data_IF_826336218944
#
_entry.id   IF_826336218944
#
_cell.length_a   1.000
_cell.length_b   1.000
_cell.length_c   1.000
_cell.angle_alpha   90.00
_cell.angle_beta   90.00
_cell.angle_gamma   90.00
#
_symmetry.space_group_name_H-M   'P 1'
#
loop_
_entity.id
_entity.type
_entity.pdbx_description
1 polymer ?
#
# COMPACT_ATOMS: atom_id res chain seq x y z
N UNK A 1 -26.68 -25.49 -41.41
CA UNK A 1 -26.68 -25.65 -39.86
C UNK A 1 -25.61 -24.31 -39.68
N UNK A 2 -26.01 -23.19 -39.09
CA UNK A 2 -25.14 -23.19 -38.03
C UNK A 2 -25.17 -23.26 -36.94
N UNK A 3 -24.19 -23.76 -36.57
CA UNK A 3 -23.63 -24.06 -35.15
C UNK A 3 -23.54 -22.77 -34.10
N UNK A 4 -24.95 -22.80 -33.27
CA UNK A 4 -24.82 -21.96 -31.81
C UNK A 4 -23.55 -22.53 -30.90
N UNK A 5 -22.49 -21.49 -31.09
CA UNK A 5 -21.43 -21.44 -30.31
C UNK A 5 -21.73 -21.41 -29.21
N UNK A 6 -21.73 -22.11 -27.46
CA UNK A 6 -22.48 -21.70 -26.34
C UNK A 6 -21.51 -20.01 -26.06
N UNK A 7 -22.52 -18.91 -26.40
CA UNK A 7 -22.25 -17.83 -25.44
C UNK A 7 -21.61 -18.08 -24.35
N UNK A 8 -20.64 -17.53 -23.83
CA UNK A 8 -20.00 -17.59 -22.03
C UNK A 8 -20.88 -16.17 -21.58
N UNK A 9 -21.54 -17.19 -20.25
CA UNK A 9 -22.13 -15.95 -19.41
C UNK A 9 -21.11 -15.09 -18.65
N UNK A 10 -21.84 -13.78 -18.42
CA UNK A 10 -21.57 -12.47 -17.82
C UNK A 10 -22.80 -12.31 -16.69
N UNK A 11 -21.77 -13.47 -15.51
CA UNK A 11 -22.75 -13.52 -14.02
C UNK A 11 -22.64 -12.25 -13.25
N UNK A 12 -22.57 -11.09 -13.27
CA UNK A 12 -22.76 -10.12 -12.94
C UNK A 12 -24.27 -10.16 -11.54
N UNK A 13 -23.65 -10.05 -10.46
CA UNK A 13 -25.11 -10.40 -9.22
C UNK A 13 -24.81 -9.14 -8.40
N UNK A 14 -25.10 -7.95 -8.36
CA UNK A 14 -25.36 -6.95 -7.35
C UNK A 14 -26.42 -6.90 -6.77
N UNK A 15 -25.73 -6.97 -5.42
CA UNK A 15 -27.07 -7.15 -4.39
C UNK A 15 -26.79 -5.29 -3.43
N UNK A 16 -27.93 -4.84 -3.32
CA UNK A 16 -28.12 -4.08 -1.97
C UNK A 16 -29.04 -4.16 -1.23
N UNK A 17 -28.06 -3.52 -0.38
CA UNK A 17 -28.56 -3.62 1.12
C UNK A 17 -29.55 -2.41 2.00
N UNK A 18 -30.69 -2.79 2.19
CA UNK A 18 -31.76 -2.50 2.66
C UNK A 18 -32.41 -0.98 1.85
N UNK A 19 -33.94 -1.25 1.60
CA UNK A 19 -35.22 -2.00 2.20
C UNK A 19 -36.18 -2.31 1.03
N UNK A 20 -37.03 -2.79 1.57
CA UNK A 20 -37.92 -4.10 0.57
C UNK A 20 -37.10 -3.92 -1.02
N UNK A 21 -36.43 -4.56 -1.70
CA UNK A 21 -36.20 -5.61 -2.83
C UNK A 21 -34.43 -5.43 -2.55
N UNK A 22 -33.99 -6.95 -2.21
CA UNK A 22 -33.13 -7.36 -2.85
C UNK A 22 -32.75 -7.48 -4.55
N UNK A 23 -32.64 -6.09 -5.15
CA UNK A 23 -32.94 -6.57 -6.67
C UNK A 23 -30.95 -7.49 -7.28
N UNK A 24 -31.15 -8.37 -7.15
CA UNK A 24 -29.84 -9.23 -8.66
C UNK A 24 -30.44 -8.77 -9.66
N UNK A 25 -29.57 -8.10 -10.12
CA UNK A 25 -30.17 -7.88 -11.52
C UNK A 25 -28.77 -9.09 -12.38
N UNK A 26 -29.45 -10.46 -12.71
CA UNK A 26 -28.39 -10.82 -13.68
C UNK A 26 -28.12 -10.33 -14.83
N UNK A 27 -27.18 -9.70 -14.99
CA UNK A 27 -27.19 -9.11 -16.20
C UNK A 27 -26.48 -9.99 -17.54
N UNK A 28 -27.37 -10.73 -18.18
CA UNK A 28 -27.84 -11.62 -19.10
C UNK A 28 -27.28 -10.91 -20.30
N UNK A 29 -26.58 -10.72 -20.91
CA UNK A 29 -26.41 -10.02 -22.27
C UNK A 29 -26.14 -10.89 -23.46
N UNK A 30 -27.38 -11.40 -23.79
CA UNK A 30 -27.45 -11.66 -25.11
C UNK A 30 -28.01 -10.58 -25.84
N UNK A 31 -27.96 -8.90 -25.44
CA UNK A 31 -28.91 -8.33 -25.19
C UNK A 31 -28.07 -6.71 -25.25
N UNK A 32 -26.97 -6.32 -25.96
CA UNK A 32 -26.78 -5.38 -26.54
C UNK A 32 -27.16 -3.94 -26.29
N UNK A 33 -25.98 -3.60 -24.83
CA UNK A 33 -26.00 -2.55 -24.48
C UNK A 33 -24.77 -2.32 -23.19
N UNK A 34 -24.02 -1.24 -23.57
CA UNK A 34 -23.39 -0.52 -21.94
C UNK A 34 -24.10 -0.83 -20.93
N UNK A 35 -23.06 -1.31 -19.82
CA UNK A 35 -23.84 -1.58 -18.54
C UNK A 35 -23.32 -0.45 -18.14
N UNK A 36 -24.20 0.26 -16.89
CA UNK A 36 -24.02 1.10 -16.03
C UNK A 36 -24.71 0.61 -15.17
N UNK A 37 -23.51 0.59 -13.66
CA UNK A 37 -23.84 0.04 -12.49
C UNK A 37 -23.64 1.77 -11.68
N UNK A 38 -25.15 1.67 -10.86
CA UNK A 38 -25.39 3.14 -10.42
C UNK A 38 -26.49 3.74 -11.09
N UNK A 39 -26.39 5.07 -10.64
CA UNK A 39 -27.43 6.54 -11.45
C UNK A 39 -28.88 6.53 -10.96
N UNK A 40 -29.70 7.60 -10.90
CA UNK A 40 -30.37 8.24 -10.42
C UNK A 40 -31.63 7.57 -9.43
N UNK A 41 -31.42 6.31 -9.94
CA UNK A 41 -32.36 5.08 -9.17
C UNK A 41 -31.75 4.53 -8.41
N UNK A 42 -30.40 4.08 -8.09
CA UNK A 42 -29.45 3.18 -7.15
C UNK A 42 -29.87 3.77 -5.60
N UNK A 43 -30.32 3.50 -4.52
CA UNK A 43 -30.14 3.95 -3.88
C UNK A 43 -29.10 2.94 -2.71
N UNK A 44 -27.62 3.58 -2.71
CA UNK A 44 -26.70 3.02 -1.47
C UNK A 44 -25.75 1.78 -2.77
N UNK A 45 -24.61 1.23 -2.19
CA UNK A 45 -23.52 0.40 -2.55
C UNK A 45 -23.74 -0.74 -3.25
N UNK A 46 -23.10 -0.62 -4.32
CA UNK A 46 -23.23 -2.05 -5.05
C UNK A 46 -22.34 -3.19 -5.11
N UNK A 47 -22.21 -4.24 -4.38
CA UNK A 47 -21.39 -5.22 -4.27
C UNK A 47 -22.03 -6.42 -5.32
N UNK A 48 -20.75 -6.83 -5.96
CA UNK A 48 -20.65 -7.89 -6.37
C UNK A 48 -20.46 -9.69 -5.36
N UNK A 49 -21.18 -10.28 -5.24
CA UNK A 49 -21.02 -11.54 -4.87
C UNK A 49 -19.56 -12.70 -5.20
N UNK A 50 -18.64 -12.19 -6.41
CA UNK A 50 -17.70 -13.03 -6.76
C UNK A 50 -16.90 -12.28 -7.74
N UNK A 51 -16.03 -12.77 -8.27
CA UNK A 51 -15.20 -12.79 -10.05
C UNK A 51 -15.74 -11.88 -10.65
N UNK A 52 -15.78 -10.79 -11.33
CA UNK A 52 -15.96 -10.15 -12.33
C UNK A 52 -15.28 -10.08 -13.56
N UNK A 53 -15.93 -10.76 -14.55
CA UNK A 53 -14.60 -10.58 -16.34
C UNK A 53 -15.52 -10.11 -16.99
N UNK A 54 -15.32 -9.05 -17.31
CA UNK A 54 -15.29 -8.26 -18.66
C UNK A 54 -15.47 -8.46 -19.88
N UNK A 55 -16.10 -9.93 -20.75
CA UNK A 55 -15.67 -10.63 -21.74
C UNK A 55 -16.02 -9.73 -22.98
N UNK A 56 -14.87 -10.17 -24.07
CA UNK A 56 -15.17 -9.71 -25.25
C UNK A 56 -16.17 -10.04 -26.24
N UNK A 57 -16.93 -9.56 -26.33
CA UNK A 57 -18.54 -9.52 -27.20
C UNK A 57 -17.88 -9.53 -28.61
N UNK A 58 -18.57 -11.32 -29.67
CA UNK A 58 -17.79 -10.73 -30.69
C UNK A 58 -19.57 -10.04 -31.46
N UNK A 59 -19.52 -9.00 -31.72
CA UNK A 59 -18.63 -8.09 -32.93
C UNK A 59 -18.41 -6.74 -31.87
N UNK A 60 -18.44 -7.11 -30.37
CA UNK A 60 -18.61 -5.51 -29.66
C UNK A 60 -17.99 -5.53 -28.92
N UNK A 61 -17.02 -3.97 -28.96
CA UNK A 61 -16.42 -3.66 -27.03
C UNK A 61 -17.59 -3.71 -26.43
N UNK A 62 -17.76 -3.86 -25.30
CA UNK A 62 -18.12 -3.68 -23.95
C UNK A 62 -17.97 -2.57 -23.26
N UNK A 63 -18.93 -1.87 -22.72
CA UNK A 63 -18.50 -0.59 -21.90
C UNK A 63 -19.15 -0.70 -20.18
N UNK A 64 -18.73 -1.37 -19.31
CA UNK A 64 -19.01 -0.99 -17.89
C UNK A 64 -18.78 0.03 -17.60
N UNK A 65 -19.85 1.11 -17.25
CA UNK A 65 -19.46 2.49 -16.22
C UNK A 65 -20.19 1.95 -14.82
N UNK A 66 -19.30 2.80 -13.88
CA UNK A 66 -19.51 2.82 -12.56
C UNK A 66 -19.72 4.34 -12.49
N UNK A 67 -21.41 4.83 -12.12
CA UNK A 67 -21.52 6.23 -12.18
C UNK A 67 -22.88 6.20 -10.61
N UNK A 68 -22.13 6.75 -9.14
CA UNK A 68 -23.05 6.99 -8.35
C UNK A 68 -23.18 8.82 -8.13
N UNK A 69 -24.34 9.18 -8.54
CA UNK A 69 -24.87 10.18 -8.73
C UNK A 69 -25.37 10.81 -7.45
N UNK A 70 -25.34 11.10 -6.17
CA UNK A 70 -25.86 10.69 -5.26
C UNK A 70 -24.34 11.67 -4.34
N UNK A 71 -23.19 11.43 -4.70
CA UNK A 71 -21.93 12.39 -4.16
C UNK A 71 -22.07 13.66 -4.53
N UNK A 72 -22.65 14.07 -5.55
CA UNK A 72 -22.90 15.52 -5.81
C UNK A 72 -22.99 16.71 -4.68
N UNK A 73 -24.41 16.27 -3.65
CA UNK A 73 -24.89 16.87 -2.75
C UNK A 73 -23.92 16.55 -1.44
N UNK A 74 -22.73 17.74 -1.44
CA UNK A 74 -22.36 18.23 -0.05
C UNK A 74 -20.79 18.42 0.09
N UNK A 75 -20.25 18.95 0.92
CA UNK A 75 -18.86 19.06 1.47
C UNK A 75 -17.54 17.82 0.89
N UNK A 76 -17.91 17.30 -0.18
CA UNK A 76 -16.78 16.26 -0.55
C UNK A 76 -16.05 15.37 0.03
N UNK A 77 -16.90 15.10 0.82
CA UNK A 77 -16.15 13.90 1.51
C UNK A 77 -16.79 12.46 2.27
N UNK A 78 -18.22 12.36 1.89
CA UNK A 78 -19.02 11.32 2.24
C UNK A 78 -18.78 10.26 0.97
N UNK A 79 -18.49 9.19 1.50
CA UNK A 79 -18.48 8.20 0.55
C UNK A 79 -19.66 7.59 1.11
N UNK A 80 -20.67 7.78 0.79
CA UNK A 80 -21.97 7.23 1.05
C UNK A 80 -22.21 6.41 -0.34
N UNK A 81 -21.53 6.31 -1.26
CA UNK A 81 -22.16 5.57 -1.97
C UNK A 81 -20.78 5.17 -3.30
N UNK A 82 -20.81 3.66 -2.91
CA UNK A 82 -19.28 2.55 -3.91
C UNK A 82 -20.12 2.04 -4.45
N UNK A 83 -18.92 1.05 -5.21
CA UNK A 83 -18.85 -0.06 -5.71
C UNK A 83 -18.06 -1.15 -5.48
N UNK A 84 -18.48 -2.39 -5.24
CA UNK A 84 -17.58 -2.76 -4.58
C UNK A 84 -17.22 -4.50 -5.74
N UNK A 85 -16.47 -4.97 -5.94
CA UNK A 85 -16.30 -6.12 -6.43
C UNK A 85 -15.58 -7.24 -5.45
N UNK A 86 -15.97 -7.90 -4.56
CA UNK A 86 -15.74 -9.10 -3.71
C UNK A 86 -15.10 -10.77 -4.59
N UNK A 87 -14.53 -10.22 -4.93
CA UNK A 87 -13.27 -11.42 -6.17
C UNK A 87 -11.96 -10.32 -7.26
N UNK A 88 -11.44 -10.70 -7.87
CA UNK A 88 -10.81 -10.94 -9.12
C UNK A 88 -12.00 -10.29 -9.98
N UNK A 89 -11.10 -8.61 -11.14
CA UNK A 89 -11.63 -8.12 -11.38
C UNK A 89 -10.83 -8.18 -12.95
N UNK A 90 -11.67 -8.76 -14.10
CA UNK A 90 -10.62 -8.93 -15.30
C UNK A 90 -11.06 -7.88 -16.11
N UNK A 91 -10.64 -7.61 -16.76
CA UNK A 91 -10.89 -6.59 -18.33
C UNK A 91 -10.56 -7.26 -19.45
N UNK A 92 -11.15 -7.79 -20.34
CA UNK A 92 -10.66 -8.04 -21.60
C UNK A 92 -10.05 -7.16 -22.44
N UNK A 93 -9.38 -7.48 -23.76
CA UNK A 93 -8.84 -7.13 -24.68
C UNK A 93 -9.84 -6.35 -25.63
N UNK A 94 -10.17 -4.79 -25.66
CA UNK A 94 -10.83 -4.15 -26.28
C UNK A 94 -12.35 -3.88 -25.28
N UNK A 95 -12.18 -4.37 -24.61
CA UNK A 95 -13.34 -3.72 -23.46
C UNK A 95 -12.91 -2.44 -22.63
N UNK A 96 -13.95 -1.54 -22.03
CA UNK A 96 -13.56 -0.68 -21.14
C UNK A 96 -14.87 -0.51 -19.99
N UNK A 97 -13.85 -0.38 -19.11
CA UNK A 97 -14.44 0.14 -17.45
C UNK A 97 -14.37 1.61 -17.37
N UNK A 98 -15.50 2.30 -17.56
CA UNK A 98 -15.53 3.64 -16.85
C UNK A 98 -15.99 3.63 -15.42
N UNK A 99 -14.81 4.61 -14.91
CA UNK A 99 -15.47 5.30 -13.36
C UNK A 99 -15.69 6.41 -13.25
N UNK A 100 -16.57 6.87 -13.35
CA UNK A 100 -16.99 8.47 -13.04
C UNK A 100 -17.41 9.45 -12.15
N UNK A 101 -17.01 10.33 -12.41
CA UNK A 101 -17.09 11.83 -11.27
C UNK A 101 -17.62 11.38 -9.99
N UNK A 102 -16.60 11.12 -9.13
CA UNK A 102 -17.37 10.88 -7.37
C UNK A 102 -17.57 9.71 -7.36
N UNK A 103 -17.32 8.58 -8.09
CA UNK A 103 -17.74 7.44 -7.57
C UNK A 103 -16.09 6.45 -7.42
N UNK A 104 -16.84 5.48 -6.32
CA UNK A 104 -15.22 4.62 -5.85
C UNK A 104 -15.92 3.35 -6.13
N UNK A 105 -14.40 2.49 -6.73
CA UNK A 105 -14.64 1.20 -6.93
C UNK A 105 -13.49 0.07 -6.22
N UNK A 106 -14.27 -0.81 -5.43
CA UNK A 106 -13.01 -1.39 -4.74
C UNK A 106 -13.17 -2.56 -5.59
N UNK A 107 -11.98 -3.05 -5.93
CA UNK A 107 -11.86 -4.60 -6.06
C UNK A 107 -10.75 -5.24 -5.08
N UNK A 108 -12.34 -6.20 -4.18
CA UNK A 108 -11.50 -7.03 -2.89
C UNK A 108 -10.87 -8.63 -3.58
N UNK A 109 -9.80 -8.32 -4.17
CA UNK A 109 -9.20 -9.45 -4.67
C UNK A 109 -7.95 -8.44 -6.05
N UNK A 110 -7.37 -9.29 -6.85
CA UNK A 110 -6.67 -9.10 -7.84
C UNK A 110 -7.52 -8.02 -9.48
N UNK A 111 -6.34 -7.41 -9.82
CA UNK A 111 -7.24 -6.64 -11.09
C UNK A 111 -6.30 -7.32 -12.16
N UNK A 112 -7.21 -7.44 -13.29
CA UNK A 112 -6.19 -7.39 -14.61
C UNK A 112 -6.83 -6.81 -15.51
N UNK A 113 -6.00 -6.42 -16.51
CA UNK A 113 -6.05 -4.52 -16.87
C UNK A 113 -5.73 -5.21 -18.66
N UNK A 114 -6.70 -6.00 -19.44
CA UNK A 114 -5.86 -5.90 -21.30
C UNK A 114 -6.55 -4.95 -22.01
N UNK A 115 -8.03 -4.34 -21.17
CA UNK A 115 -8.77 -3.80 -22.22
C UNK A 115 -8.52 -2.36 -21.59
N UNK A 116 -9.43 -1.18 -21.80
CA UNK A 116 -9.39 -0.07 -20.84
C UNK A 116 -9.95 0.41 -19.73
N UNK A 117 -9.35 1.19 -18.42
CA UNK A 117 -9.74 2.04 -17.91
C UNK A 117 -9.41 2.99 -17.59
N UNK A 118 -11.01 3.77 -17.77
CA UNK A 118 -11.22 5.20 -17.95
C UNK A 118 -11.76 5.53 -16.96
N UNK A 119 -10.88 7.20 -16.38
CA UNK A 119 -11.62 7.59 -14.94
C UNK A 119 -12.17 8.93 -16.01
N UNK A 120 -13.44 8.76 -15.59
CA UNK A 120 -13.91 10.21 -16.65
C UNK A 120 -14.94 11.67 -15.51
N UNK A 121 -13.83 12.16 -15.40
CA UNK A 121 -13.90 13.57 -14.49
C UNK A 121 -14.47 14.54 -15.12
N UNK A 122 -15.43 15.26 -15.04
CA UNK A 122 -15.93 16.18 -16.05
C UNK A 122 -15.84 17.62 -15.69
N UNK A 123 -14.92 18.69 -15.72
CA UNK A 123 -15.08 20.21 -15.74
C UNK A 123 -14.14 20.24 -14.14
N UNK A 124 -13.23 19.37 -14.25
CA UNK A 124 -11.90 20.11 -12.55
C UNK A 124 -12.85 20.60 -11.40
N UNK A 125 -14.08 19.83 -11.10
CA UNK A 125 -14.28 19.90 -9.68
C UNK A 125 -13.13 18.86 -8.66
N UNK A 126 -13.67 19.74 -7.65
CA UNK A 126 -12.46 18.90 -6.46
C UNK A 126 -12.98 18.07 -5.94
N UNK A 127 -13.71 16.79 -6.37
CA UNK A 127 -13.90 15.58 -6.57
C UNK A 127 -13.41 14.37 -7.01
N UNK A 128 -12.99 13.27 -5.88
CA UNK A 128 -12.03 12.66 -6.81
C UNK A 128 -12.90 11.14 -7.30
N UNK A 129 -12.06 10.40 -8.09
CA UNK A 129 -12.77 9.50 -8.84
C UNK A 129 -11.13 8.14 -8.08
N UNK A 130 -12.03 7.37 -7.32
CA UNK A 130 -11.09 5.86 -6.81
C UNK A 130 -10.93 4.71 -7.83
N UNK A 131 -10.03 4.05 -8.12
CA UNK A 131 -9.84 2.88 -7.74
C UNK A 131 -8.85 2.12 -6.97
N UNK A 132 -9.86 1.57 -5.88
CA UNK A 132 -8.88 1.05 -4.71
C UNK A 132 -8.94 -0.53 -5.06
N UNK A 133 -7.78 -1.29 -4.98
CA UNK A 133 -7.33 -3.54 -5.55
C UNK A 133 -7.13 -3.53 -4.19
N UNK A 134 -7.12 -4.11 -3.39
CA UNK A 134 -6.80 -4.89 -1.98
C UNK A 134 -6.31 -6.44 -2.81
N UNK A 135 -5.29 -6.21 -3.58
CA UNK A 135 -5.02 -7.54 -4.30
C UNK A 135 -3.81 -6.75 -5.29
N UNK A 136 -3.38 -7.68 -6.58
CA UNK A 136 -2.97 -6.78 -7.42
C UNK A 136 -2.82 -6.44 -8.66
N UNK A 137 -2.67 -5.51 -9.06
CA UNK A 137 -2.61 -4.75 -10.23
C UNK A 137 -2.12 -5.31 -11.75
N UNK A 138 -2.35 -5.96 -12.27
CA UNK A 138 -1.63 -6.52 -13.55
C UNK A 138 -2.47 -6.06 -14.73
N UNK A 139 -1.64 -6.30 -16.29
CA UNK A 139 -1.60 -6.21 -17.12
C UNK A 139 -0.92 -5.36 -18.48
N UNK A 140 -1.49 -5.54 -19.79
CA UNK A 140 -0.88 -5.02 -20.96
C UNK A 140 -1.67 -3.71 -21.56
N UNK A 141 -3.31 -3.83 -20.87
CA UNK A 141 -4.32 -2.70 -21.30
C UNK A 141 -3.86 -1.18 -20.89
N UNK A 142 -4.64 -0.12 -20.99
CA UNK A 142 -4.52 0.88 -20.94
C UNK A 142 -5.68 1.26 -19.74
N UNK A 143 -4.56 2.47 -18.80
CA UNK A 143 -5.49 3.47 -17.83
C UNK A 143 -5.10 4.85 -18.30
N UNK A 144 -6.48 5.06 -18.96
CA UNK A 144 -6.62 6.49 -19.20
C UNK A 144 -7.68 7.39 -18.17
N UNK A 145 -6.88 8.80 -18.14
CA UNK A 145 -7.62 9.67 -17.18
C UNK A 145 -8.45 10.66 -17.86
N UNK A 146 -9.19 11.98 -17.77
CA UNK A 146 -9.93 12.62 -17.90
C UNK A 146 -8.72 14.46 -18.01
N UNK A 147 -9.62 14.94 -17.75
CA UNK A 147 -8.67 16.24 -17.91
C UNK A 147 -8.47 17.15 -16.63
N UNK A 148 -7.45 17.07 -15.91
CA UNK A 148 -6.66 17.97 -14.58
C UNK A 148 -5.71 16.76 -13.98
N UNK A 149 -5.50 17.53 -12.87
CA UNK A 149 -4.95 16.96 -11.57
C UNK A 149 -5.82 16.12 -10.71
N UNK A 150 -7.28 15.54 -10.68
CA UNK A 150 -8.23 14.85 -9.55
C UNK A 150 -8.45 13.36 -10.37
N UNK A 151 -7.71 13.26 -11.36
CA UNK A 151 -7.68 11.41 -11.32
C UNK A 151 -6.48 10.84 -11.10
N UNK A 152 -6.66 10.42 -9.70
CA UNK A 152 -5.67 9.64 -9.35
C UNK A 152 -5.74 8.45 -9.50
N UNK A 153 -4.67 7.72 -10.32
CA UNK A 153 -4.19 6.20 -10.79
C UNK A 153 -5.01 5.73 -9.64
N UNK A 154 -4.93 3.91 -9.94
CA UNK A 154 -5.30 3.27 -9.09
C UNK A 154 -4.45 3.01 -7.79
N UNK A 155 -5.19 3.07 -6.98
CA UNK A 155 -4.60 2.28 -5.21
C UNK A 155 -4.03 0.89 -5.52
N UNK A 156 -3.43 0.29 -4.57
CA UNK A 156 -3.06 -0.72 -4.52
C UNK A 156 -2.18 -1.17 -3.29
N UNK A 157 -2.91 -2.58 -3.04
CA UNK A 157 -2.24 -3.32 -1.20
C UNK A 157 -0.85 -4.39 -1.91
N UNK A 158 -0.83 -4.38 -3.33
CA UNK A 158 0.44 -5.27 -3.69
C UNK A 158 0.99 -4.09 -5.19
N UNK A 159 1.75 -4.95 -6.05
CA UNK A 159 2.46 -3.94 -7.15
C UNK A 159 1.32 -3.34 -8.42
N UNK A 160 1.43 -2.75 -8.81
CA UNK A 160 1.15 -2.02 -10.08
C UNK A 160 2.19 -2.34 -11.10
N UNK A 161 1.62 -3.48 -11.79
CA UNK A 161 2.11 -3.64 -13.04
C UNK A 161 1.58 -3.36 -14.32
N UNK A 162 1.13 -2.11 -15.00
CA UNK A 162 0.75 -2.00 -16.15
C UNK A 162 1.44 -1.25 -17.45
N UNK A 163 1.51 -2.24 -18.62
CA UNK A 163 2.43 -2.33 -19.84
C UNK A 163 1.75 -1.11 -20.85
N UNK A 164 1.91 0.17 -21.11
CA UNK A 164 0.89 0.74 -21.81
C UNK A 164 1.28 2.39 -21.54
N UNK A 165 0.96 3.76 -22.33
CA UNK A 165 0.56 4.92 -22.03
C UNK A 165 -0.29 5.00 -21.27
N UNK A 166 -0.16 5.56 -19.83
CA UNK A 166 -1.18 5.99 -18.79
C UNK A 166 -0.91 7.39 -18.52
N UNK A 167 -2.30 8.03 -18.91
CA UNK A 167 -2.73 9.53 -18.14
C UNK A 167 -1.83 9.72 -16.59
N UNK A 168 -3.15 8.89 -15.92
CA UNK A 168 -3.00 9.14 -14.71
C UNK A 168 -1.58 8.81 -13.68
N UNK A 169 -0.67 9.05 -14.36
CA UNK A 169 0.90 8.10 -13.44
C UNK A 169 0.66 7.15 -13.18
N UNK A 170 1.63 6.34 -12.09
CA UNK A 170 2.12 5.30 -12.17
C UNK A 170 1.53 3.89 -10.87
N UNK A 171 0.50 4.77 -10.46
CA UNK A 171 -0.40 3.88 -9.63
C UNK A 171 0.35 4.96 -7.90
N UNK A 172 -0.84 4.61 -7.28
CA UNK A 172 -0.14 4.73 -5.81
C UNK A 172 -0.17 3.39 -4.64
N UNK A 173 0.83 3.73 -3.88
CA UNK A 173 0.07 2.61 -2.81
C UNK A 173 -0.77 2.51 -2.14
N UNK A 174 -1.63 1.87 -1.30
CA UNK A 174 -2.80 1.53 -0.55
C UNK A 174 -2.52 2.83 0.67
N UNK A 175 -1.07 2.64 1.12
CA UNK A 175 -0.44 3.84 1.90
C UNK A 175 -0.71 5.35 1.89
N UNK A 176 -0.66 5.49 0.30
CA UNK A 176 -1.23 6.87 0.10
C UNK A 176 -2.49 7.57 -0.37
N UNK A 177 -3.54 6.28 0.19
CA UNK A 177 -5.23 6.68 0.29
C UNK A 177 -5.20 7.82 1.60
N UNK A 178 -5.97 8.93 1.10
CA UNK A 178 -6.67 9.71 1.94
C UNK A 178 -7.06 8.97 3.38
N UNK A 179 -6.96 9.53 4.59
CA UNK A 179 -7.39 8.81 6.06
C UNK A 179 -8.72 8.47 6.01
N UNK A 180 -9.38 9.26 5.94
CA UNK A 180 -11.35 9.28 5.53
C UNK A 180 -11.66 7.81 4.64
N UNK A 181 -10.90 7.58 3.49
CA UNK A 181 -11.31 6.49 2.53
C UNK A 181 -10.62 5.22 3.46
N UNK A 182 -9.75 5.45 4.10
CA UNK A 182 -9.13 3.88 4.76
C UNK A 182 -9.73 3.99 5.68
N UNK A 183 -10.46 4.89 6.24
CA UNK A 183 -11.89 4.75 7.77
C UNK A 183 -13.24 3.73 6.86
N UNK A 184 -13.19 3.94 5.64
CA UNK A 184 -14.52 3.76 5.24
C UNK A 184 -14.48 2.24 4.77
N UNK A 185 -13.04 2.03 4.01
CA UNK A 185 -13.32 0.66 3.78
C UNK A 185 -12.90 -0.62 5.31
N UNK A 186 -12.03 -0.30 6.52
CA UNK A 186 -12.25 -0.58 7.73
C UNK A 186 -13.50 -0.39 8.08
N UNK A 187 -14.67 0.59 7.94
CA UNK A 187 -15.63 0.29 8.76
C UNK A 187 -16.79 -1.13 7.78
N UNK A 188 -16.43 -1.35 6.32
CA UNK A 188 -17.11 -2.05 5.60
C UNK A 188 -16.50 -3.36 5.76
N UNK A 189 -15.10 -3.75 6.74
CA UNK A 189 -14.48 -4.71 6.87
C UNK A 189 -13.29 -5.47 6.45
N UNK A 190 -12.44 -4.34 5.10
CA UNK A 190 -11.74 -4.40 4.37
C UNK A 190 -10.47 -4.72 5.07
N UNK A 191 -9.72 -5.21 4.25
CA UNK A 191 -8.14 -5.43 5.32
C UNK A 191 -7.38 -4.77 4.50
N UNK A 192 -6.61 -3.88 5.52
CA UNK A 192 -5.11 -3.04 5.01
C UNK A 192 -4.37 -3.66 6.29
N UNK A 193 -2.98 -3.63 5.40
CA UNK A 193 -1.90 -4.00 6.05
C UNK A 193 -1.91 -3.66 6.92
N UNK A 194 -1.18 -4.06 8.55
CA UNK A 194 -0.28 -3.87 9.60
C UNK A 194 0.99 -2.35 8.96
N UNK A 195 0.67 -1.39 9.99
CA UNK A 195 1.22 -0.25 9.65
C UNK A 195 2.53 -0.05 10.57
N UNK A 196 3.69 -0.98 10.35
CA UNK A 196 4.91 -0.28 11.22
C UNK A 196 5.53 0.93 11.67
N UNK A 197 5.10 1.65 12.49
CA UNK A 197 5.36 3.32 12.63
C UNK A 197 6.75 2.96 12.94
N UNK A 198 7.59 1.75 13.99
CA UNK A 198 8.70 1.98 14.03
C UNK A 198 9.56 0.47 14.68
N UNK A 199 10.89 0.09 14.19
CA UNK A 199 11.11 -0.65 14.62
C UNK A 199 13.07 -0.44 15.02
N UNK A 200 12.70 -1.42 16.55
CA UNK A 200 14.46 0.14 16.98
C UNK A 200 14.50 -1.37 17.83
N UNK A 201 16.61 -1.26 18.31
CA UNK A 201 17.11 -1.72 19.31
C UNK A 201 17.40 -0.99 20.21
N UNK A 202 17.93 -1.56 21.73
CA UNK A 202 18.67 -0.95 22.34
C UNK A 202 19.56 -1.97 23.14
N UNK A 203 20.90 -1.81 23.09
CA UNK A 203 21.87 -2.85 23.94
C UNK A 203 21.83 -2.17 25.27
N UNK A 204 21.14 -3.53 26.23
CA UNK A 204 21.46 -3.35 28.09
C UNK A 204 22.49 -4.09 28.28
N UNK A 205 22.89 -4.05 29.49
CA UNK A 205 24.11 -4.68 29.96
C UNK A 205 23.68 -6.34 29.51
N UNK A 206 22.52 -6.55 29.65
CA UNK A 206 22.69 -8.29 29.86
C UNK A 206 21.66 -8.77 28.76
N UNK A 207 21.60 -7.76 28.15
CA UNK A 207 20.46 -8.15 26.81
C UNK A 207 20.04 -7.12 25.79
N UNK A 208 19.68 -7.48 24.34
CA UNK A 208 18.82 -6.77 23.10
C UNK A 208 18.06 -6.62 23.70
N UNK A 209 16.98 -5.16 23.84
CA UNK A 209 15.89 -4.93 23.58
C UNK A 209 14.85 -4.41 22.31
N UNK A 210 14.59 -5.52 21.03
CA UNK A 210 13.97 -4.76 20.25
C UNK A 210 12.32 -3.85 20.79
N UNK A 211 12.07 -2.90 20.35
CA UNK A 211 10.96 -2.40 20.33
C UNK A 211 10.62 -2.03 18.98
N UNK A 212 9.09 -2.19 18.89
CA UNK A 212 8.43 -1.92 18.01
C UNK A 212 6.89 -1.16 18.36
N UNK A 213 6.45 -0.71 17.11
CA UNK A 213 4.88 0.20 17.61
C UNK A 213 4.57 -0.08 15.72
N UNK A 214 2.48 -0.57 15.93
CA UNK A 214 2.08 -0.66 15.11
C UNK A 214 0.92 0.31 14.66
N UNK A 215 0.76 1.72 13.61
CA UNK A 215 -0.26 2.47 13.65
C UNK A 215 -1.55 1.72 13.85
N UNK A 216 -1.61 0.83 12.88
CA UNK A 216 -3.12 0.18 13.40
C UNK A 216 -2.36 -1.35 12.93
N UNK A 217 -3.21 -2.57 13.24
CA UNK A 217 -3.58 -3.57 13.01
C UNK A 217 -4.91 -4.42 12.65
N UNK A 218 -4.66 -4.86 11.34
CA UNK A 218 -5.93 -5.72 11.12
C UNK A 218 -5.79 -7.09 10.56
N UNK A 219 -6.47 -7.86 10.92
CA UNK A 219 -6.00 -9.39 10.76
C UNK A 219 -4.71 -9.86 11.49
N UNK A 220 -4.07 -9.38 12.07
CA UNK A 220 -2.93 -9.40 12.52
C UNK A 220 -2.52 -10.23 13.33
N UNK A 221 -2.14 -11.25 13.26
CA UNK A 221 -2.31 -12.95 14.11
C UNK A 221 -0.56 -12.55 15.11
N UNK A 222 0.04 -12.62 14.89
CA UNK A 222 1.79 -12.51 15.62
C UNK A 222 2.86 -11.58 15.44
N UNK A 223 3.49 -11.07 15.88
CA UNK A 223 4.96 -10.80 15.30
C UNK A 223 6.08 -12.10 15.73
N UNK A 224 7.27 -12.71 14.49
CA UNK A 224 8.16 -13.04 14.68
C UNK A 224 9.25 -12.28 14.83
N UNK A 225 9.85 -12.87 15.51
CA UNK A 225 11.46 -12.31 15.88
C UNK A 225 12.29 -13.22 15.74
N UNK A 226 13.24 -12.60 14.72
CA UNK A 226 14.10 -13.74 14.31
C UNK A 226 16.26 -12.57 14.41
N UNK A 227 17.03 -13.44 14.78
CA UNK A 227 18.30 -12.88 14.86
C UNK A 227 19.00 -13.54 13.61
N UNK A 228 20.41 -12.98 13.37
CA UNK A 228 21.07 -13.49 12.82
C UNK A 228 22.91 -12.74 12.98
N UNK A 229 23.58 -13.96 12.86
CA UNK A 229 25.13 -13.46 12.76
C UNK A 229 25.42 -12.77 11.77
N UNK A 230 25.29 -13.66 10.52
CA UNK A 230 25.97 -13.29 9.50
C UNK A 230 24.81 -12.51 7.99
N UNK A 231 23.88 -12.06 9.03
CA UNK A 231 22.80 -11.68 7.86
C UNK A 231 22.44 -12.12 6.90
N UNK A 232 22.24 -13.66 6.93
CA UNK A 232 21.65 -14.63 5.54
C UNK A 232 21.26 -15.92 6.64
N UNK A 233 21.53 -16.62 7.03
CA UNK A 233 21.21 -17.22 7.98
C UNK A 233 20.23 -16.85 9.46
N UNK A 234 19.25 -16.94 9.15
CA UNK A 234 18.13 -16.45 10.32
C UNK A 234 17.75 -17.22 11.45
N UNK A 235 17.66 -17.49 12.52
CA UNK A 235 17.54 -18.13 13.56
C UNK A 235 15.99 -17.49 14.22
N UNK A 236 15.05 -18.01 14.59
CA UNK A 236 13.63 -17.48 15.59
C UNK A 236 13.80 -17.39 16.52
N UNK A 237 13.79 -16.24 17.24
CA UNK A 237 14.17 -16.47 18.56
C UNK A 237 13.09 -15.92 19.47
N UNK A 238 12.09 -16.26 19.14
CA UNK A 238 10.70 -15.55 19.47
C UNK A 238 9.75 -15.50 18.99
N UNK A 239 8.01 -15.22 19.16
CA UNK A 239 7.24 -14.69 18.92
C UNK A 239 6.39 -13.67 19.84
N UNK A 240 6.08 -12.70 19.71
CA UNK A 240 4.57 -12.00 20.29
C UNK A 240 3.53 -11.63 19.56
N UNK A 241 2.23 -11.76 20.16
CA UNK A 241 1.06 -11.81 19.61
C UNK A 241 0.74 -10.43 19.24
N UNK A 242 0.02 -10.39 18.05
CA UNK A 242 -0.24 -9.00 17.81
C UNK A 242 -2.14 -8.85 18.57
N UNK A 243 -2.58 -7.50 18.55
CA UNK A 243 -3.83 -7.37 19.08
C UNK A 243 -4.77 -7.82 18.32
N UNK A 244 -4.81 -8.31 16.76
CA UNK A 244 -5.70 -9.24 16.00
C UNK A 244 -5.88 -7.83 14.95
N UNK A 245 -7.02 -6.96 15.30
CA UNK A 245 -7.63 -5.49 15.08
C UNK A 245 -7.50 -4.09 16.17
N UNK A 246 -6.70 -3.50 15.38
CA UNK A 246 -6.79 -2.31 16.06
C UNK A 246 -6.40 -1.00 15.37
N UNK A 247 -6.99 0.44 15.34
CA UNK A 247 -6.89 1.42 15.09
C UNK A 247 -6.38 2.53 15.56
N UNK A 248 -5.47 2.02 16.53
CA UNK A 248 -4.48 2.82 17.58
C UNK A 248 -3.42 2.17 18.32
N UNK A 249 -2.29 3.35 18.56
CA UNK A 249 -0.88 2.91 18.18
C UNK A 249 -0.99 1.81 19.37
N UNK A 250 -0.09 0.80 19.19
CA UNK A 250 -0.05 -0.17 19.97
C UNK A 250 1.82 -0.43 19.92
N UNK A 251 2.39 -0.91 20.88
CA UNK A 251 3.74 -0.46 21.33
C UNK A 251 4.25 -2.08 21.93
N UNK A 252 5.20 -2.33 21.22
CA UNK A 252 5.60 -4.26 21.59
C UNK A 252 7.21 -3.69 22.17
N UNK A 253 7.48 -4.99 23.01
CA UNK A 253 8.57 -5.40 23.00
C UNK A 253 9.53 -6.64 23.20
N UNK A 254 10.38 -7.26 23.03
CA UNK A 254 11.21 -8.24 22.83
C UNK A 254 12.56 -8.26 23.15
N UNK A 255 13.20 -9.22 24.13
CA UNK A 255 14.31 -8.95 24.84
C UNK A 255 15.00 -10.53 24.41
N UNK A 256 16.26 -10.02 23.63
CA UNK A 256 16.94 -11.21 23.55
C UNK A 256 18.18 -11.02 24.64
N UNK A 257 18.23 -12.45 25.63
CA UNK A 257 19.11 -12.22 26.51
C UNK A 257 20.82 -13.02 26.30
N UNK A 258 20.58 -13.50 24.61
CA UNK A 258 21.91 -13.96 24.23
C UNK A 258 22.93 -13.16 24.17
N UNK A 259 24.27 -13.29 24.50
CA UNK A 259 25.27 -12.55 24.63
C UNK A 259 25.97 -12.98 23.21
N UNK A 260 25.75 -12.10 22.41
CA UNK A 260 26.95 -11.79 21.31
C UNK A 260 28.06 -11.21 21.23
N UNK A 261 29.43 -12.10 20.91
CA UNK A 261 30.67 -11.74 20.59
C UNK A 261 31.12 -10.79 19.67
N UNK A 262 29.60 -10.52 18.60
CA UNK A 262 29.92 -10.35 16.92
C UNK A 262 28.66 -9.44 17.30
N UNK A 263 28.37 -8.50 15.91
CA UNK A 263 27.65 -7.92 15.14
C UNK A 263 26.17 -9.16 15.31
N UNK A 264 25.04 -8.62 15.36
CA UNK A 264 24.09 -9.39 15.16
C UNK A 264 23.10 -8.34 14.65
N UNK A 265 22.08 -8.88 13.91
CA UNK A 265 20.86 -8.85 12.97
C UNK A 265 19.78 -9.11 13.43
N UNK A 266 18.52 -8.18 13.26
CA UNK A 266 17.43 -8.49 13.82
C UNK A 266 16.35 -8.34 12.88
N UNK A 267 14.83 -9.40 12.69
CA UNK A 267 14.04 -8.54 11.47
C UNK A 267 12.82 -8.64 12.21
N UNK A 268 11.94 -8.52 11.97
CA UNK A 268 10.76 -8.61 12.35
C UNK A 268 9.85 -9.53 10.96
N UNK A 269 9.15 -10.65 11.12
CA UNK A 269 7.92 -10.77 10.37
C UNK A 269 6.99 -10.76 11.13
N UNK A 270 6.11 -10.02 10.32
CA UNK A 270 4.40 -9.95 10.91
C UNK A 270 3.49 -11.08 10.40
N UNK A 271 2.95 -11.87 10.69
CA UNK A 271 2.08 -12.63 10.03
C UNK A 271 0.39 -12.30 10.62
N UNK A 272 -0.53 -12.71 9.35
CA UNK A 272 -1.86 -12.56 9.43
C UNK A 272 -2.70 -13.74 9.88
N UNK A 273 -4.28 -13.95 10.15
CA UNK A 273 -4.51 -15.10 10.29
C UNK A 273 -5.10 -15.84 9.20
N UNK A 274 -4.65 -14.75 8.07
CA UNK A 274 -4.76 -15.79 6.80
C UNK A 274 -3.47 -16.39 5.85
N UNK A 275 -2.26 -15.90 6.93
CA UNK A 275 -1.25 -16.69 6.84
C UNK A 275 -0.41 -15.90 5.62
N UNK A 276 -0.65 -14.43 5.29
CA UNK A 276 0.18 -13.98 4.67
C UNK A 276 1.18 -13.14 5.76
N UNK A 277 2.49 -12.40 5.17
CA UNK A 277 3.06 -12.33 6.07
C UNK A 277 4.14 -10.80 5.61
N UNK A 278 4.82 -9.96 6.43
CA UNK A 278 5.43 -8.69 6.04
C UNK A 278 6.69 -8.93 7.30
N UNK A 279 7.76 -8.77 6.33
CA UNK A 279 9.13 -8.69 7.17
C UNK A 279 9.79 -7.31 7.03
N UNK A 280 9.67 -6.68 8.31
CA UNK A 280 10.82 -5.52 8.61
C UNK A 280 12.02 -5.60 9.21
N UNK A 281 12.59 -4.22 8.96
CA UNK A 281 14.19 -4.51 9.11
C UNK A 281 15.43 -4.67 8.10
N UNK A 282 16.75 -5.35 8.23
CA UNK A 282 17.33 -5.93 9.50
C UNK A 282 17.38 -4.50 10.47
N UNK A 283 17.63 -4.91 11.50
CA UNK A 283 18.09 -4.11 12.66
C UNK A 283 20.01 -4.64 12.47
N UNK A 284 20.73 -3.95 13.16
CA UNK A 284 22.07 -4.66 13.29
C UNK A 284 22.63 -3.70 14.78
N UNK A 285 23.00 -4.71 15.64
CA UNK A 285 23.46 -4.22 16.80
C UNK A 285 25.16 -4.56 16.77
N UNK A 286 25.96 -3.81 17.20
CA UNK A 286 27.38 -3.70 17.26
C UNK A 286 27.70 -4.24 18.27
N UNK A 287 28.80 -5.28 19.27
CA UNK A 287 29.04 -5.45 20.23
C UNK A 287 30.25 -4.21 20.49
N UNK A 288 29.97 -4.00 21.81
CA UNK A 288 30.66 -3.03 22.61
C UNK A 288 32.15 -3.22 22.50
N UNK A 289 32.48 -3.85 22.05
CA UNK A 289 34.22 -4.16 21.83
C UNK A 289 34.79 -3.28 21.01
N UNK A 290 33.82 -3.00 19.56
CA UNK A 290 34.54 -2.57 18.68
C UNK A 290 35.04 -0.89 18.64
N UNK A 291 35.84 -0.46 18.59
CA UNK A 291 36.10 1.30 18.67
C UNK A 291 36.08 2.05 17.51
N UNK A 292 34.49 1.80 16.21
CA UNK A 292 34.02 2.61 16.06
C UNK A 292 32.47 2.09 15.35
N UNK A 293 31.84 2.01 16.24
CA UNK A 293 30.28 1.18 16.10
C UNK A 293 29.57 1.92 15.31
N UNK A 294 29.43 3.57 15.08
CA UNK A 294 28.14 4.34 13.71
C UNK A 294 28.80 3.49 12.82
N UNK A 295 27.57 2.98 12.24
CA UNK A 295 27.86 2.64 10.79
C UNK A 295 25.86 3.12 9.93
N UNK A 296 25.95 3.41 8.99
CA UNK A 296 24.77 3.31 8.13
C UNK A 296 24.63 3.26 6.57
N UNK A 297 23.57 2.29 6.66
CA UNK A 297 23.35 1.94 4.86
C UNK A 297 22.01 2.65 4.38
N UNK A 298 22.24 2.39 3.33
CA UNK A 298 20.89 2.76 2.34
C UNK A 298 20.42 1.86 1.28
N UNK A 299 19.10 1.56 1.59
CA UNK A 299 18.88 0.56 0.81
C UNK A 299 16.98 0.85 0.34
N UNK A 300 16.49 -0.06 -0.71
CA UNK A 300 17.13 -0.51 -1.73
C UNK A 300 18.12 1.07 -2.81
N UNK A 301 19.58 0.83 -2.97
CA UNK A 301 20.43 1.38 -3.95
C UNK A 301 20.91 1.17 -4.81
N UNK A 302 20.54 1.61 -6.11
CA UNK A 302 19.35 2.46 -6.45
C UNK A 302 18.13 2.32 -6.38
N UNK A 303 17.01 3.21 -5.65
CA UNK A 303 15.70 2.02 -5.41
C UNK A 303 14.82 3.38 -6.63
N UNK A 304 13.33 2.06 -7.05
CA UNK A 304 13.07 2.97 -8.20
C UNK A 304 11.91 2.97 -8.04
N UNK A 305 11.16 3.53 -6.87
CA UNK A 305 10.01 3.75 -6.50
C UNK A 305 10.06 4.69 -5.57
N UNK A 306 11.20 5.70 -5.17
CA UNK A 306 11.14 7.18 -4.44
C UNK A 306 11.53 6.28 -3.09
N UNK A 307 10.81 4.92 -2.50
CA UNK A 307 11.35 4.36 -1.38
C UNK A 307 12.30 4.06 -0.88
N UNK A 308 13.18 4.77 -0.08
CA UNK A 308 14.46 4.18 0.48
C UNK A 308 14.28 4.36 1.90
N UNK A 309 15.02 3.32 2.74
CA UNK A 309 15.60 3.25 4.20
C UNK A 309 16.85 3.10 4.55
N UNK A 310 16.67 4.08 5.56
CA UNK A 310 18.06 4.43 6.19
C UNK A 310 18.45 3.20 7.32
N UNK A 311 19.36 2.62 7.18
CA UNK A 311 19.63 1.98 8.97
C UNK A 311 20.84 2.54 9.51
N UNK A 312 20.61 2.68 10.53
CA UNK A 312 21.63 3.47 11.11
C UNK A 312 21.71 2.55 12.79
N UNK A 313 23.21 2.11 13.01
CA UNK A 313 23.54 1.54 13.87
C UNK A 313 24.97 2.51 14.86
N UNK A 314 24.76 1.51 15.91
CA UNK A 314 26.04 2.53 16.63
C UNK A 314 25.66 3.48 17.08
N UNK A 315 24.28 4.28 17.14
CA UNK A 315 23.74 5.74 17.60
C UNK A 315 24.59 5.99 19.30
N UNK A 316 25.22 7.42 19.29
CA UNK A 316 25.77 7.53 20.53
C UNK A 316 24.30 8.16 21.48
N UNK A 317 24.17 6.92 22.54
CA UNK A 317 23.18 7.34 23.47
C UNK A 317 22.91 8.64 24.29
N UNK A 318 22.05 9.20 24.24
CA UNK A 318 21.55 10.55 25.04
C UNK A 318 21.72 11.53 23.98
N UNK A 319 22.25 11.48 22.70
CA UNK A 319 22.78 12.36 21.41
C UNK A 319 22.41 12.48 20.19
N UNK A 320 20.88 13.27 20.01
CA UNK A 320 20.21 13.77 19.34
C UNK A 320 20.93 13.26 17.53
N UNK A 321 20.37 12.54 17.10
CA UNK A 321 20.79 11.92 15.49
C UNK A 321 20.04 12.72 14.47
N UNK A 322 20.98 13.18 13.67
CA UNK A 322 20.43 14.52 12.44
C UNK A 322 20.33 13.50 11.15
N UNK A 323 19.29 14.14 10.28
CA UNK A 323 19.21 13.21 9.30
C UNK A 323 18.94 14.47 8.42
N UNK A 324 19.50 14.43 7.24
CA UNK A 324 19.46 15.69 6.41
C UNK A 324 19.99 14.83 5.08
N UNK A 325 19.21 15.18 4.45
CA UNK A 325 19.46 14.66 2.64
C UNK A 325 18.70 15.88 2.13
N UNK A 326 20.37 15.63 0.77
CA UNK A 326 20.27 17.17 0.03
C UNK A 326 20.75 16.58 -1.64
N UNK A 327 19.85 17.72 -2.38
CA UNK A 327 19.55 17.40 -3.41
C UNK A 327 21.08 17.27 -4.65
N UNK A 328 21.31 16.95 -5.43
CA UNK A 328 22.48 17.57 -6.48
C UNK A 328 22.28 18.74 -6.49
N UNK A 329 21.57 19.40 -6.40
CA UNK A 329 21.78 21.66 -6.43
C UNK A 329 22.54 21.77 -5.15
N UNK A 330 22.16 20.82 -4.05
CA UNK A 330 22.84 21.70 -2.90
C UNK A 330 21.94 21.91 -1.61
N UNK A 331 20.89 21.59 -2.44
CA UNK A 331 19.78 22.32 -1.43
C UNK A 331 19.32 20.89 -0.70
N UNK A 332 19.37 20.87 0.61
CA UNK A 332 18.86 20.32 1.76
C UNK A 332 17.15 20.10 1.58
N UNK A 333 16.57 18.62 0.92
CA UNK A 333 15.26 18.57 0.53
C UNK A 333 14.45 17.72 1.76
N UNK A 334 14.94 17.03 2.80
CA UNK A 334 15.13 16.73 3.90
C UNK A 334 15.76 17.24 5.27
N UNK A 335 14.94 17.54 6.35
CA UNK A 335 16.11 17.68 7.57
C UNK A 335 15.23 16.76 8.99
N UNK A 336 15.76 16.12 9.20
CA UNK A 336 14.89 15.89 10.67
C UNK A 336 15.61 15.36 11.36
N UNK A 337 15.69 14.63 12.92
CA UNK A 337 15.64 14.54 13.93
C UNK A 337 15.34 13.56 14.58
N UNK A 338 15.74 12.24 15.02
CA UNK A 338 15.87 10.82 15.99
C UNK A 338 16.06 11.52 17.50
N UNK A 339 15.66 11.82 18.41
CA UNK A 339 15.63 11.39 19.90
C UNK A 339 15.98 9.99 20.53
N UNK A 340 17.50 9.63 20.65
CA UNK A 340 18.04 8.62 20.86
C UNK A 340 18.67 8.52 22.66
N UNK A 341 17.14 8.48 23.42
CA UNK A 341 17.77 8.81 24.74
C UNK A 341 18.38 6.71 25.07
N UNK A 342 17.69 6.12 24.51
CA UNK A 342 18.39 4.41 25.03
C UNK A 342 18.25 3.53 23.45
N UNK A 343 18.47 4.18 22.21
CA UNK A 343 18.22 3.56 21.02
C UNK A 343 19.69 3.79 20.65
N UNK A 344 20.08 2.55 20.17
CA UNK A 344 21.27 2.48 18.90
C UNK A 344 21.41 1.81 17.95
N UNK A 345 20.26 1.32 17.43
CA UNK A 345 20.02 1.08 16.42
C UNK A 345 18.41 1.25 15.48
N UNK A 346 18.03 1.98 14.54
CA UNK A 346 17.12 1.80 13.96
C UNK A 346 16.60 1.85 11.92
N UNK A 347 15.41 2.17 11.61
CA UNK A 347 15.55 2.19 10.33
C UNK A 347 14.64 2.88 10.35
N UNK A 348 15.40 3.96 9.22
CA UNK A 348 14.20 5.03 9.41
C UNK A 348 13.92 5.32 7.37
N UNK A 349 12.67 5.04 7.51
CA UNK A 349 12.38 5.18 6.10
C UNK A 349 12.08 6.26 5.60
N UNK A 350 12.83 6.58 4.25
CA UNK A 350 12.69 8.07 3.77
C UNK A 350 11.70 8.65 2.90
N UNK A 351 11.25 7.44 2.19
CA UNK A 351 9.71 7.67 1.59
C UNK A 351 8.53 8.21 1.83
N UNK A 352 8.72 7.79 3.46
CA UNK A 352 7.15 8.53 4.17
C UNK A 352 7.69 9.63 4.48
N UNK A 353 8.63 10.37 4.46
CA UNK A 353 8.85 11.43 4.84
C UNK A 353 9.23 12.71 3.96
N UNK A 354 9.05 12.08 2.44
CA UNK A 354 10.04 13.19 1.64
C UNK A 354 9.51 12.26 0.01
N UNK A 355 8.63 12.70 -0.66
CA UNK A 355 8.20 12.39 -2.23
C UNK A 355 9.78 12.48 -2.87
N UNK A 356 10.36 11.66 -3.32
CA UNK A 356 12.09 11.73 -4.21
C UNK A 356 11.59 11.89 -5.44
N UNK A 357 12.08 12.47 -6.25
CA UNK A 357 12.46 12.27 -7.67
C UNK A 357 13.40 11.80 -7.72
N UNK A 358 13.23 10.85 -9.23
CA UNK A 358 14.49 10.48 -9.71
C UNK A 358 15.65 11.51 -9.77
N UNK A 359 16.76 10.94 -9.72
CA UNK A 359 18.16 11.52 -9.01
C UNK A 359 18.92 11.48 -7.96
N UNK A 360 20.41 12.12 -7.75
CA UNK A 360 21.28 11.83 -7.10
C UNK A 360 20.36 12.75 -5.90
N UNK A 361 20.83 12.01 -4.59
CA UNK A 361 21.17 12.59 -3.12
C UNK A 361 22.07 12.36 -2.01
N UNK A 362 22.10 13.09 -1.57
CA UNK A 362 23.45 12.83 -0.39
C UNK A 362 22.62 12.64 0.71
N UNK A 363 23.17 11.73 1.67
CA UNK A 363 22.05 12.13 3.00
C UNK A 363 23.78 12.06 3.92
N UNK A 364 23.19 13.12 4.93
CA UNK A 364 24.55 13.53 6.19
C UNK A 364 23.56 12.88 7.13
N UNK A 365 24.10 11.94 7.97
CA UNK A 365 23.90 11.12 9.56
C UNK A 365 24.74 12.24 10.73
N UNK A 366 24.47 12.72 11.58
CA UNK A 366 25.40 12.98 12.59
C UNK A 366 24.92 12.69 14.08
N UNK A 367 25.43 11.59 14.75
CA UNK A 367 24.63 11.11 16.30
C UNK A 367 26.25 11.61 17.15
N UNK A 368 25.77 12.88 18.19
CA UNK A 368 26.55 13.36 18.44
C UNK A 368 28.14 13.64 17.97
N UNK A 369 29.07 12.94 17.77
CA UNK A 369 30.57 12.99 17.16
C UNK A 369 30.55 12.63 16.33
N UNK A 370 29.65 11.38 16.27
CA UNK A 370 29.70 10.38 15.19
C UNK A 370 29.38 11.35 13.86
N UNK A 371 29.89 11.33 12.62
CA UNK A 371 29.26 11.70 11.16
C UNK A 371 29.33 10.25 10.27
N UNK A 372 28.32 10.14 9.34
CA UNK A 372 28.22 9.20 8.30
C UNK A 372 27.53 10.41 6.95
N UNK A 373 27.98 9.80 5.50
CA UNK A 373 27.28 10.10 4.58
C UNK A 373 27.46 9.05 3.76
N UNK A 374 25.96 8.99 3.27
CA UNK A 374 25.51 8.08 2.18
C UNK A 374 25.25 8.55 0.66
N UNK A 375 25.29 7.93 0.13
CA UNK A 375 24.62 8.18 -1.10
C UNK A 375 23.35 7.33 -1.57
N UNK A 376 22.38 8.33 -2.12
CA UNK A 376 21.29 7.65 -2.64
C UNK A 376 21.16 8.11 -3.76
N UNK A 377 20.32 7.01 -5.04
CA UNK A 377 20.25 6.99 -6.11
C UNK A 377 18.71 6.77 -6.70
N UNK A 378 17.68 8.05 -7.46
CA UNK A 378 16.57 7.64 -6.97
C UNK A 378 16.08 7.72 -8.64
N UNK A 379 15.80 6.26 -9.20
CA UNK A 379 16.09 5.83 -11.16
C UNK A 379 14.31 6.56 -11.07
#
# INVERSE_FOLDING_TARGET
MYKFLPTQLITLVFITTASFASFAQTINSIIDQDITIGGDSWPEVSSSTGDVQIKQGVPFNTTVTFDHLDGRGGNNNDMKYYSVIEGDLIIDAGQTVIIEQSSYLVVNGNLTINGTVQFNNHNGNTKHVYLIVLGEVNGTGTIAGGLGTHDKPPYATDEIIVQGDHKGGSGYNIDDLDAYIVDILRLNGYDLPVELISFTASQTNNAIALNWSTASEMNASHFEVYSSIDNKNWEFIGEVDANGNSNTRIDYSFYDEKEYNSTVYYKLVQYDFDGKSETFGPLVVHSNTSENNFHTSVFPNPSTNGKASLQISGMNLGATTTIQLINKEGKAVLYDTIDNQDITSTVYEIGDKVNLKSGFYILKINSGTSQKTEKLIIQ
#
